data_IF_032951002606
#
_entry.id   IF_032951002606
#
_cell.length_a   1.000
_cell.length_b   1.000
_cell.length_c   1.000
_cell.angle_alpha   90.00
_cell.angle_beta   90.00
_cell.angle_gamma   90.00
#
_symmetry.space_group_name_H-M   'P 1'
#
loop_
_entity.id
_entity.type
_entity.pdbx_description
1 polymer ?
#
# COMPACT_ATOMS: atom_id res chain seq x y z
N UNK A 1 -16.70 -4.88 12.37
CA UNK A 1 -16.52 -3.73 11.49
C UNK A 1 -15.06 -4.30 10.42
N UNK A 2 -13.94 -4.72 11.06
CA UNK A 2 -12.94 -4.85 9.99
C UNK A 2 -13.03 -5.23 8.44
N UNK A 3 -13.79 -6.18 8.59
CA UNK A 3 -14.52 -6.93 6.98
C UNK A 3 -15.11 -5.47 6.35
N UNK A 4 -16.11 -4.88 7.35
CA UNK A 4 -16.59 -3.77 6.49
C UNK A 4 -16.25 -2.80 5.86
N UNK A 5 -15.04 -2.73 6.81
CA UNK A 5 -14.12 -1.25 6.78
C UNK A 5 -13.07 -1.56 5.39
N UNK A 6 -12.76 -3.16 5.33
CA UNK A 6 -12.20 -3.77 4.03
C UNK A 6 -12.63 -3.76 2.90
N UNK A 7 -14.02 -3.44 2.32
CA UNK A 7 -15.00 -3.78 1.68
C UNK A 7 -15.60 -1.97 1.08
N UNK A 8 -15.37 -0.85 1.83
CA UNK A 8 -16.23 0.05 2.11
C UNK A 8 -15.08 0.94 2.10
N UNK A 9 -13.89 1.50 2.66
CA UNK A 9 -12.53 2.00 3.51
C UNK A 9 -12.96 3.05 3.84
N UNK A 10 -12.31 4.10 4.14
CA UNK A 10 -12.64 4.87 5.23
C UNK A 10 -12.96 6.25 4.77
N UNK A 11 -13.14 6.70 3.55
CA UNK A 11 -13.75 7.99 2.69
C UNK A 11 -15.13 8.31 3.53
N UNK A 12 -15.18 9.63 4.35
CA UNK A 12 -16.11 9.97 4.70
C UNK A 12 -17.48 10.03 4.21
N UNK A 13 -17.41 10.00 3.50
CA UNK A 13 -19.37 9.66 2.42
C UNK A 13 -19.56 8.33 2.30
N UNK A 14 -18.43 8.05 2.24
CA UNK A 14 -19.19 6.52 2.17
C UNK A 14 -19.11 5.92 3.56
N UNK A 15 -18.30 6.15 4.65
CA UNK A 15 -18.78 5.56 5.93
C UNK A 15 -20.60 6.24 5.90
N UNK A 16 -20.51 7.24 6.05
CA UNK A 16 -21.54 8.07 6.10
C UNK A 16 -22.82 7.25 5.28
N UNK A 17 -22.82 7.01 4.13
CA UNK A 17 -23.88 6.45 3.21
C UNK A 17 -24.06 4.87 4.25
N UNK A 18 -22.64 4.10 4.50
CA UNK A 18 -22.98 2.78 4.80
C UNK A 18 -23.95 2.90 6.39
N UNK A 19 -23.32 3.72 7.04
CA UNK A 19 -23.87 4.20 8.54
C UNK A 19 -25.79 4.68 8.36
N UNK A 20 -26.29 4.87 7.38
CA UNK A 20 -26.86 5.56 6.96
C UNK A 20 -27.98 4.37 6.43
N UNK A 21 -27.49 3.50 4.97
CA UNK A 21 -28.53 2.84 4.69
C UNK A 21 -28.01 1.47 5.08
N UNK A 22 -27.07 0.93 5.87
CA UNK A 22 -26.54 -0.40 6.30
C UNK A 22 -26.46 -1.24 5.29
N UNK A 23 -26.26 -0.69 4.23
CA UNK A 23 -25.79 -1.75 2.90
C UNK A 23 -24.63 -1.39 2.07
N UNK A 24 -23.37 -1.76 2.36
CA UNK A 24 -22.49 -2.26 1.79
C UNK A 24 -22.58 -1.77 -0.29
N UNK A 25 -23.39 -2.30 -0.78
CA UNK A 25 -23.63 -1.78 -2.09
C UNK A 25 -23.84 -0.59 -2.37
N UNK A 26 -24.84 0.25 -1.77
CA UNK A 26 -24.76 1.68 -1.72
C UNK A 26 -23.19 2.46 -1.43
N UNK A 27 -22.95 1.96 -0.10
CA UNK A 27 -21.24 2.63 -0.03
C UNK A 27 -20.45 1.98 -1.26
N UNK A 28 -20.40 1.36 -1.55
CA UNK A 28 -19.37 0.58 -2.51
C UNK A 28 -20.37 1.72 -3.66
N UNK A 29 -21.30 2.02 -4.47
CA UNK A 29 -21.80 3.06 -5.40
C UNK A 29 -21.21 4.71 -5.06
N UNK A 30 -21.00 4.86 -3.90
CA UNK A 30 -20.23 5.92 -3.12
C UNK A 30 -18.78 6.10 -3.54
N UNK A 31 -18.05 5.16 -3.02
CA UNK A 31 -17.02 5.32 -3.61
C UNK A 31 -16.65 5.07 -5.09
N UNK A 32 -17.28 4.52 -5.75
CA UNK A 32 -16.97 4.87 -7.19
C UNK A 32 -17.23 5.85 -7.57
N UNK A 33 -18.35 6.51 -7.21
CA UNK A 33 -18.61 7.99 -7.82
C UNK A 33 -17.30 8.54 -7.17
N UNK A 34 -17.00 8.76 -5.66
CA UNK A 34 -15.50 9.14 -5.83
C UNK A 34 -14.28 9.01 -6.77
N UNK A 35 -14.34 8.11 -6.81
CA UNK A 35 -13.26 7.54 -8.02
C UNK A 35 -13.53 8.22 -9.76
N UNK A 36 -14.40 7.93 -9.41
CA UNK A 36 -14.87 8.62 -11.12
C UNK A 36 -14.58 10.59 -10.75
N UNK A 37 -15.04 10.77 -9.54
CA UNK A 37 -14.65 12.13 -9.60
C UNK A 37 -13.58 12.47 -9.70
N UNK A 38 -12.68 11.79 -8.58
CA UNK A 38 -11.45 11.87 -8.57
C UNK A 38 -10.52 11.97 -10.05
N UNK A 39 -10.84 10.72 -11.10
CA UNK A 39 -10.41 10.91 -12.46
C UNK A 39 -10.55 12.00 -13.38
N UNK A 40 -12.31 12.49 -13.11
CA UNK A 40 -12.48 13.61 -14.11
C UNK A 40 -11.94 14.51 -13.68
N UNK A 41 -11.61 14.88 -12.58
CA UNK A 41 -11.01 16.17 -12.00
C UNK A 41 -9.40 16.03 -12.50
N UNK A 42 -8.85 14.47 -12.38
CA UNK A 42 -7.34 14.65 -12.58
C UNK A 42 -6.62 15.06 -13.85
N UNK A 43 -7.64 14.27 -14.60
CA UNK A 43 -7.66 15.26 -16.59
C UNK A 43 -7.33 16.50 -16.18
N UNK A 44 -7.65 17.51 -15.74
CA UNK A 44 -8.00 19.11 -15.62
C UNK A 44 -6.08 19.68 -15.22
N UNK A 45 -5.18 18.69 -14.15
CA UNK A 45 -4.06 18.67 -14.11
C UNK A 45 -3.10 17.95 -15.00
N UNK A 46 -3.41 17.33 -16.16
CA UNK A 46 -2.77 16.06 -16.90
C UNK A 46 -3.24 16.80 -18.57
N UNK A 47 -3.00 17.93 -19.05
CA UNK A 47 -2.86 18.38 -20.04
C UNK A 47 -2.66 17.05 -21.21
N UNK A 48 -1.87 16.89 -21.25
CA UNK A 48 -1.28 15.89 -22.20
C UNK A 48 -2.01 14.70 -21.87
N UNK A 49 -2.39 14.12 -20.66
CA UNK A 49 -3.11 12.64 -20.79
C UNK A 49 -4.67 12.71 -20.99
N UNK A 50 -4.90 12.56 -22.73
CA UNK A 50 -6.40 12.61 -22.62
C UNK A 50 -7.15 11.18 -22.10
N UNK A 51 -6.48 10.16 -21.61
CA UNK A 51 -7.51 8.76 -21.11
C UNK A 51 -6.90 8.97 -19.64
N UNK A 52 -8.29 9.09 -18.53
CA UNK A 52 -7.82 8.78 -17.52
C UNK A 52 -7.84 6.81 -17.18
N UNK A 53 -7.83 6.42 -18.13
CA UNK A 53 -7.50 5.30 -18.10
C UNK A 53 -5.98 4.87 -17.26
N UNK A 54 -5.12 5.27 -17.47
CA UNK A 54 -3.61 5.74 -17.00
C UNK A 54 -4.22 5.26 -15.51
N UNK A 55 -4.69 6.04 -14.87
CA UNK A 55 -4.85 6.22 -13.52
C UNK A 55 -5.39 4.35 -12.80
N UNK A 56 -6.44 3.80 -13.76
CA UNK A 56 -6.72 2.35 -13.50
C UNK A 56 -5.86 1.51 -13.76
N UNK A 57 -4.87 1.71 -14.68
CA UNK A 57 -3.49 0.63 -15.08
C UNK A 57 -3.02 0.98 -13.86
N UNK A 58 -2.50 2.41 -13.46
CA UNK A 58 -1.76 1.94 -11.98
C UNK A 58 -2.31 1.39 -11.07
N UNK A 59 -3.46 1.61 -10.85
CA UNK A 59 -3.96 0.88 -9.74
C UNK A 59 -4.18 -0.72 -9.88
N UNK A 60 -4.48 -1.31 -11.32
CA UNK A 60 -4.52 -2.83 -11.37
C UNK A 60 -3.21 -3.66 -10.97
N UNK A 61 -2.06 -2.22 -11.87
CA UNK A 61 -0.79 -2.40 -11.62
C UNK A 61 -0.17 -2.64 -10.23
N UNK A 62 -0.68 -1.59 -9.53
CA UNK A 62 -0.44 -1.83 -7.81
C UNK A 62 -0.84 -3.50 -7.45
N UNK A 63 -1.99 -3.78 -7.68
CA UNK A 63 -2.80 -4.63 -7.53
C UNK A 63 -1.86 -6.03 -7.49
N UNK A 64 -1.67 -6.14 -9.01
CA UNK A 64 -0.81 -7.56 -9.28
C UNK A 64 0.92 -7.27 -8.92
N UNK A 65 1.19 -6.31 -7.88
CA UNK A 65 2.84 -6.40 -7.74
C UNK A 65 2.13 -6.72 -6.11
N UNK A 66 1.41 -6.57 -5.52
CA UNK A 66 0.87 -6.76 -4.15
C UNK A 66 0.45 -8.33 -4.26
N UNK A 67 -0.09 -8.96 -5.09
CA UNK A 67 -0.09 -9.99 -5.05
C UNK A 67 0.73 -11.11 -5.79
N UNK A 68 1.88 -10.92 -6.39
CA UNK A 68 2.75 -11.25 -6.66
C UNK A 68 3.59 -11.83 -5.52
N UNK A 69 3.77 -13.40 -5.20
CA UNK A 69 4.98 -14.13 -4.19
C UNK A 69 6.11 -12.67 -4.14
N UNK A 70 6.08 -12.50 -2.86
CA UNK A 70 7.36 -11.71 -1.97
C UNK A 70 8.44 -11.90 -2.50
N UNK A 71 9.15 -12.71 -3.63
CA UNK A 71 10.55 -12.76 -4.24
C UNK A 71 11.00 -11.54 -4.66
N UNK A 72 11.43 -11.09 -3.48
CA UNK A 72 12.09 -9.78 -3.83
C UNK A 72 11.64 -9.06 -5.44
N UNK A 73 11.61 -7.76 -5.46
CA UNK A 73 11.62 -6.89 -6.46
C UNK A 73 12.61 -6.66 -6.93
N UNK A 74 13.49 -7.53 -7.90
CA UNK A 74 15.05 -7.07 -8.16
C UNK A 74 15.26 -5.32 -8.74
N UNK A 75 14.09 -4.51 -9.01
CA UNK A 75 14.07 -3.49 -9.33
C UNK A 75 14.33 -2.32 -8.15
N UNK A 76 15.55 -1.70 -8.23
CA UNK A 76 15.72 -0.60 -7.45
C UNK A 76 13.78 0.68 -6.88
N UNK A 77 13.38 0.44 -8.00
CA UNK A 77 12.42 1.31 -7.97
C UNK A 77 10.72 1.24 -8.62
N UNK A 78 10.50 1.15 -7.21
CA UNK A 78 8.74 0.89 -7.36
C UNK A 78 7.76 1.48 -8.51
N UNK A 79 8.43 2.38 -8.97
CA UNK A 79 7.86 3.66 -10.37
C UNK A 79 8.16 2.93 -11.45
N UNK A 80 9.19 2.39 -11.93
CA UNK A 80 10.26 1.86 -12.78
C UNK A 80 9.09 0.73 -12.97
N UNK A 81 8.80 -0.74 -11.84
CA UNK A 81 7.91 -1.43 -12.10
C UNK A 81 6.55 -1.51 -12.60
N UNK A 82 5.96 -0.55 -11.74
CA UNK A 82 4.61 -0.12 -11.95
C UNK A 82 4.81 0.62 -13.37
N UNK A 83 5.60 1.63 -14.32
CA UNK A 83 5.78 1.71 -15.67
C UNK A 83 6.08 0.92 -16.69
N UNK A 84 6.77 -0.27 -16.33
CA UNK A 84 6.84 -1.53 -16.66
C UNK A 84 5.65 -2.50 -17.39
N UNK A 85 5.34 -2.65 -15.97
CA UNK A 85 3.55 -3.13 -16.28
C UNK A 85 2.50 -2.27 -16.89
N UNK A 86 2.25 -0.61 -16.56
CA UNK A 86 1.30 -0.24 -17.66
C UNK A 86 2.01 -0.09 -19.00
N UNK A 87 2.74 -0.16 -19.34
CA UNK A 87 3.75 -0.13 -20.67
C UNK A 87 2.91 -1.43 -21.29
N UNK A 88 3.65 -2.61 -20.52
CA UNK A 88 3.54 -4.01 -21.08
C UNK A 88 2.17 -4.76 -21.12
N UNK A 89 1.46 -4.32 -20.23
CA UNK A 89 0.00 -5.05 -19.79
C UNK A 89 -1.49 -4.29 -20.43
N UNK A 90 -1.14 -3.21 -20.64
CA UNK A 90 -2.12 -2.08 -20.90
C UNK A 90 -1.64 -1.32 -21.96
N UNK A 91 -2.16 -1.41 -23.11
CA UNK A 91 -1.87 -0.80 -24.64
C UNK A 91 -2.38 0.65 -24.82
N UNK A 92 -2.02 1.10 -23.70
CA UNK A 92 -1.93 2.77 -23.61
C UNK A 92 -0.38 3.33 -24.27
N UNK A 93 -0.52 4.09 -25.04
CA UNK A 93 0.58 4.52 -26.02
C UNK A 93 1.03 5.97 -24.73
N UNK A 94 1.02 5.91 -23.18
CA UNK A 94 1.63 6.27 -22.53
C UNK A 94 2.94 6.67 -22.54
N UNK A 95 3.47 7.28 -22.33
CA UNK A 95 5.18 7.99 -22.60
C UNK A 95 5.52 7.57 -20.47
N UNK A 96 6.49 6.96 -20.55
CA UNK A 96 7.24 7.09 -19.44
C UNK A 96 7.34 8.13 -18.23
N UNK A 97 7.38 9.49 -19.11
CA UNK A 97 7.31 10.36 -18.55
C UNK A 97 5.78 11.05 -17.75
N UNK A 98 5.03 10.45 -18.76
CA UNK A 98 3.37 10.46 -18.27
C UNK A 98 3.05 9.78 -17.12
N UNK A 99 3.77 8.28 -17.15
CA UNK A 99 3.27 7.30 -16.15
C UNK A 99 3.91 7.78 -14.50
N UNK A 100 5.70 7.86 -14.93
CA UNK A 100 5.76 8.85 -13.21
C UNK A 100 4.86 10.31 -12.61
N UNK A 101 4.54 10.85 -14.06
CA UNK A 101 4.01 12.17 -13.43
C UNK A 101 2.38 11.89 -12.76
N UNK A 102 1.97 10.66 -13.15
CA UNK A 102 0.16 10.21 -12.43
C UNK A 102 0.76 9.70 -11.34
N UNK A 103 2.08 8.54 -10.80
CA UNK A 103 2.29 7.73 -9.51
C UNK A 103 2.63 9.10 -8.72
N UNK A 104 3.33 10.15 -9.09
CA UNK A 104 3.47 10.69 -8.57
C UNK A 104 2.81 12.22 -7.94
N UNK A 105 1.81 12.28 -8.64
CA UNK A 105 0.12 13.14 -8.64
C UNK A 105 -0.33 11.85 -7.46
N UNK A 106 -0.48 10.80 -7.98
CA UNK A 106 -1.61 9.77 -6.85
C UNK A 106 -0.67 9.68 -4.98
N UNK A 107 0.73 9.79 -5.53
CA UNK A 107 1.01 9.94 -4.13
C UNK A 107 0.81 10.92 -3.23
N UNK A 108 0.99 12.35 -4.00
CA UNK A 108 0.33 13.86 -3.59
C UNK A 108 -0.15 13.97 -3.32
N UNK A 109 -1.65 13.37 -4.00
CA UNK A 109 -3.27 12.94 -3.39
C UNK A 109 -3.81 12.57 -2.29
N UNK A 110 -2.41 11.89 -1.90
CA UNK A 110 -2.44 11.01 -0.76
C UNK A 110 -3.41 9.52 -0.98
N UNK A 111 -3.30 9.28 -2.58
CA UNK A 111 -4.25 7.88 -2.82
C UNK A 111 -3.52 7.03 -2.35
N UNK A 112 -1.99 6.90 -2.87
CA UNK A 112 -1.07 5.99 -2.31
C UNK A 112 0.31 6.30 -1.86
N UNK A 113 0.51 5.38 -1.34
CA UNK A 113 1.73 5.58 -0.05
C UNK A 113 3.19 4.65 -0.52
N UNK A 114 4.13 5.14 -0.53
CA UNK A 114 5.60 4.11 -0.63
C UNK A 114 5.63 3.61 0.59
N UNK A 115 6.35 2.09 0.62
CA UNK A 115 7.07 1.47 1.47
C UNK A 115 8.33 1.49 0.72
N UNK A 116 9.43 1.37 1.89
CA UNK A 116 11.18 1.18 1.55
C UNK A 116 11.33 -0.28 1.97
N UNK A 117 12.66 -0.74 2.16
CA UNK A 117 12.96 -1.72 2.06
C UNK A 117 14.18 -1.89 2.91
N UNK A 118 14.47 -2.78 4.31
CA UNK A 118 15.73 -2.61 4.94
C UNK A 118 16.39 -4.27 4.42
N UNK A 119 17.57 -4.17 4.08
CA UNK A 119 18.41 -5.38 3.49
C UNK A 119 19.25 -5.83 4.88
N UNK A 120 19.10 -7.30 5.21
CA UNK A 120 19.75 -7.75 6.55
C UNK A 120 19.19 -7.27 7.75
N UNK A 121 18.46 -6.70 7.84
CA UNK A 121 17.82 -6.21 9.00
C UNK A 121 18.94 -4.57 9.66
N UNK A 122 19.46 -4.32 8.43
CA UNK A 122 20.49 -3.04 8.89
C UNK A 122 20.10 -2.05 7.90
N UNK A 123 19.63 -1.17 9.15
CA UNK A 123 19.03 0.21 8.83
C UNK A 123 19.67 1.61 7.62
N UNK A 124 20.82 1.07 7.99
CA UNK A 124 21.89 1.51 6.81
C UNK A 124 21.93 1.20 5.46
N UNK A 125 21.58 -0.07 5.50
CA UNK A 125 21.20 -0.27 4.30
C UNK A 125 19.53 -0.52 3.76
N UNK A 126 18.78 0.87 3.17
CA UNK A 126 17.63 1.34 3.49
C UNK A 126 17.57 1.39 2.18
N UNK A 127 16.55 0.90 1.27
CA UNK A 127 15.91 1.55 -0.21
C UNK A 127 14.68 2.29 0.32
N UNK A 128 14.61 3.06 -0.34
CA UNK A 128 13.33 4.16 -0.98
C UNK A 128 12.18 3.40 -1.90
N UNK A 129 10.72 3.50 -1.59
CA UNK A 129 10.00 3.28 -2.60
C UNK A 129 10.13 1.60 -3.25
N UNK A 130 10.02 1.04 -2.67
CA UNK A 130 10.40 -0.58 -3.11
C UNK A 130 8.70 -1.15 -3.15
N UNK A 131 8.00 -1.13 -2.65
CA UNK A 131 6.28 -1.22 -2.39
C UNK A 131 5.62 -0.15 -2.45
N UNK A 132 4.49 -0.50 -3.19
CA UNK A 132 3.52 0.79 -2.95
C UNK A 132 1.80 -0.10 -2.63
N UNK A 133 1.71 1.07 -1.88
CA UNK A 133 -0.15 0.50 -1.12
C UNK A 133 -1.21 1.57 -1.33
N UNK A 134 -2.06 1.37 -1.61
CA UNK A 134 -3.39 2.51 -1.15
C UNK A 134 -3.56 2.78 0.21
N UNK A 135 -3.83 3.97 0.36
CA UNK A 135 -4.25 5.10 1.37
C UNK A 135 -5.71 4.44 1.73
N UNK A 136 -6.35 3.67 1.14
CA UNK A 136 -7.66 3.34 1.54
C UNK A 136 -8.19 1.67 1.23
N UNK A 137 -8.55 1.28 2.31
CA UNK A 137 -9.18 -0.22 1.83
C UNK A 137 -10.34 -0.80 1.07
N UNK A 138 -11.13 0.68 0.78
CA UNK A 138 -12.10 0.36 -0.12
C UNK A 138 -11.54 0.46 -1.53
N UNK A 139 -10.56 1.43 -1.96
CA UNK A 139 -10.13 1.91 -3.10
C UNK A 139 -9.27 0.41 -3.47
N UNK A 140 -8.28 -0.27 -2.78
CA UNK A 140 -8.03 -1.25 -2.66
C UNK A 140 -8.51 -2.82 -2.86
N UNK A 141 -9.79 -3.02 -2.19
CA UNK A 141 -10.27 -3.63 -2.03
C UNK A 141 -11.10 -3.92 -3.35
N UNK A 142 -11.76 -2.84 -4.10
CA UNK A 142 -12.35 -2.11 -4.81
C UNK A 142 -11.53 -2.87 -6.63
N UNK A 143 -10.33 -2.49 -6.31
CA UNK A 143 -9.01 -3.03 -6.97
C UNK A 143 -8.42 -3.90 -7.12
N UNK A 144 -8.01 -4.96 -6.39
CA UNK A 144 -8.10 -5.94 -6.19
C UNK A 144 -9.07 -7.42 -6.86
N UNK A 145 -10.61 -7.01 -6.62
CA UNK A 145 -11.35 -7.59 -7.18
C UNK A 145 -11.48 -7.56 -8.53
N UNK A 146 -10.77 -6.55 -9.61
CA UNK A 146 -10.78 -6.21 -10.68
C UNK A 146 -9.67 -6.77 -11.24
N UNK A 147 -8.71 -7.41 -10.83
CA UNK A 147 -7.24 -8.11 -11.53
C UNK A 147 -7.56 -9.72 -11.27
N UNK A 148 -8.92 -10.29 -10.69
CA UNK A 148 -9.50 -11.67 -10.37
C UNK A 148 -8.79 -12.58 -9.55
N UNK A 149 -8.27 -11.52 -8.43
CA UNK A 149 -6.96 -11.99 -7.28
C UNK A 149 -7.97 -13.15 -6.41
N UNK A 150 -7.59 -14.39 -6.17
CA UNK A 150 -8.32 -15.27 -5.29
C UNK A 150 -8.91 -14.48 -3.36
N UNK A 151 -10.01 -14.82 -3.36
CA UNK A 151 -10.76 -14.11 -2.21
C UNK A 151 -9.28 -13.89 -0.46
N UNK A 152 -8.96 -15.52 -0.88
CA UNK A 152 -7.77 -15.55 0.30
C UNK A 152 -6.36 -14.86 -0.18
N UNK A 153 -5.91 -14.50 -1.29
CA UNK A 153 -5.15 -13.62 -1.24
C UNK A 153 -5.36 -11.92 -1.16
N UNK A 154 -6.92 -12.04 -1.37
CA UNK A 154 -7.49 -10.59 -1.28
C UNK A 154 -7.06 -10.26 0.24
N UNK A 155 -7.60 -10.90 0.69
CA UNK A 155 -7.79 -11.09 2.42
C UNK A 155 -6.43 -10.47 2.74
N UNK A 156 -5.44 -11.78 2.41
CA UNK A 156 -3.87 -11.41 2.93
C UNK A 156 -3.14 -9.42 1.92
N UNK A 157 -3.80 -9.21 0.93
CA UNK A 157 -3.51 -8.07 0.57
C UNK A 157 -3.70 -7.19 1.23
N UNK A 158 -5.31 -6.72 1.54
CA UNK A 158 -5.61 -6.25 2.70
C UNK A 158 -5.21 -5.58 3.70
N UNK A 159 -5.41 -7.27 4.88
CA UNK A 159 -4.13 -7.16 6.00
C UNK A 159 -2.74 -6.27 5.94
N UNK A 160 -2.50 -6.82 4.85
CA UNK A 160 -0.83 -6.19 4.77
C UNK A 160 -0.85 -4.83 4.61
N UNK A 161 -1.81 -4.30 3.67
CA UNK A 161 -1.96 -2.78 3.50
C UNK A 161 -2.97 -2.13 4.55
N UNK A 162 -3.72 -3.03 4.72
CA UNK A 162 -4.04 -2.29 6.34
C UNK A 162 -3.19 -1.88 7.22
N UNK A 163 -2.31 -2.97 8.04
CA UNK A 163 -1.11 -2.65 8.69
C UNK A 163 -0.03 -1.41 7.90
N UNK A 164 -0.18 -1.06 6.59
CA UNK A 164 1.01 0.11 6.36
C UNK A 164 0.04 1.23 6.28
N UNK A 165 -1.10 1.28 6.15
CA UNK A 165 -1.87 2.86 6.59
C UNK A 165 -2.38 3.01 7.86
N UNK A 166 -2.07 1.85 8.62
CA UNK A 166 -2.18 2.71 10.63
C UNK A 166 -0.51 2.95 10.74
N UNK A 167 0.53 2.00 9.92
CA UNK A 167 1.99 2.69 10.01
C UNK A 167 2.26 4.14 9.62
N UNK A 168 1.87 4.56 8.66
CA UNK A 168 1.76 5.87 7.88
C UNK A 168 1.06 6.65 8.66
N UNK A 169 -0.01 6.36 9.27
CA UNK A 169 -1.07 7.77 9.86
C UNK A 169 0.21 7.62 11.52
N UNK A 170 0.90 6.42 11.70
CA UNK A 170 1.56 6.95 13.01
C UNK A 170 3.16 7.85 12.74
N UNK A 171 3.42 7.76 11.53
CA UNK A 171 4.28 8.79 11.44
C UNK A 171 4.13 9.91 11.19
N UNK A 172 3.08 10.57 10.89
CA UNK A 172 2.47 11.71 11.17
C UNK A 172 2.63 12.13 12.68
N UNK A 173 2.92 11.31 13.89
CA UNK A 173 3.33 11.98 15.25
C UNK A 173 4.49 11.34 15.99
N UNK A 174 5.54 12.53 15.71
CA UNK A 174 7.47 12.15 15.44
C UNK A 174 7.50 11.99 16.89
N UNK A 175 6.84 11.30 17.59
CA UNK A 175 7.07 10.57 19.18
C UNK A 175 7.07 9.33 18.99
N UNK A 176 6.14 8.89 18.14
CA UNK A 176 6.66 6.95 18.09
C UNK A 176 7.02 6.19 17.35
N UNK A 177 7.62 6.81 16.04
CA UNK A 177 8.15 5.88 14.88
C UNK A 177 8.96 6.84 14.33
N UNK A 178 10.78 6.13 14.36
CA UNK A 178 11.79 7.18 13.83
C UNK A 178 11.67 6.91 12.14
N UNK A 179 11.11 6.24 11.48
CA UNK A 179 11.32 6.15 10.21
C UNK A 179 10.67 7.48 9.22
N UNK A 180 10.75 7.82 8.33
CA UNK A 180 10.26 8.72 7.33
C UNK A 180 9.56 8.19 6.53
N UNK A 181 9.36 6.68 6.72
CA UNK A 181 8.23 6.01 5.81
C UNK A 181 8.33 4.61 6.55
N UNK A 182 7.10 3.60 5.81
CA UNK A 182 7.27 2.38 6.68
C UNK A 182 8.11 1.69 5.55
N UNK A 183 8.90 0.71 6.52
CA UNK A 183 9.66 -0.51 5.55
C UNK A 183 9.49 -1.75 5.89
N UNK A 184 9.79 -2.46 4.85
CA UNK A 184 9.79 -3.85 5.03
C UNK A 184 11.19 -4.19 5.38
N UNK A 185 11.33 -5.29 6.25
CA UNK A 185 12.64 -6.42 5.73
C UNK A 185 13.03 -7.41 5.02
N UNK A 186 13.83 -8.17 4.51
CA UNK A 186 14.49 -8.85 3.82
C UNK A 186 16.07 -9.55 4.86
N UNK A 187 15.69 -10.68 5.02
CA UNK A 187 17.17 -11.55 5.27
C UNK A 187 17.04 -12.79 4.92
N UNK A 188 18.31 -13.41 5.00
CA UNK A 188 18.90 -14.94 4.84
C UNK A 188 17.67 -15.90 5.12
N UNK A 189 16.75 -16.41 4.16
CA UNK A 189 15.68 -17.41 4.67
C UNK A 189 14.14 -16.94 4.90
N UNK A 190 14.35 -15.10 4.59
CA UNK A 190 12.70 -14.75 4.72
C UNK A 190 12.48 -13.54 4.61
N UNK A 191 11.44 -12.97 5.13
CA UNK A 191 11.14 -11.37 4.66
C UNK A 191 10.16 -11.20 5.96
N UNK A 192 10.07 -9.88 6.86
CA UNK A 192 8.95 -9.07 7.58
C UNK A 192 8.35 -8.30 6.87
N UNK A 193 6.95 -8.55 6.85
CA UNK A 193 6.24 -7.03 6.10
C UNK A 193 6.38 -6.20 6.81
N UNK A 194 6.46 -6.00 7.90
CA UNK A 194 6.71 -4.52 8.19
C UNK A 194 8.40 -4.55 9.26
N UNK A 195 8.67 -3.19 9.42
CA UNK A 195 9.83 -2.76 10.72
C UNK A 195 9.40 -1.53 10.76
N UNK A 196 9.18 -1.33 12.38
CA UNK A 196 9.46 -0.02 13.03
C UNK A 196 10.75 -0.37 14.19
N UNK A 197 10.81 1.17 13.98
CA UNK A 197 11.57 1.61 15.71
C UNK A 197 11.34 2.61 16.03
N UNK A 198 10.61 2.02 17.33
CA UNK A 198 10.59 3.56 18.63
C UNK A 198 11.46 4.51 18.60
N UNK A 199 11.68 5.55 18.33
CA UNK A 199 12.22 6.93 19.08
C UNK A 199 13.24 6.62 19.99
N UNK A 200 11.98 6.72 20.88
CA UNK A 200 12.35 6.42 22.57
C UNK A 200 13.52 5.58 23.09
N UNK A 201 12.73 4.23 22.83
CA UNK A 201 13.48 2.73 23.01
C UNK A 201 14.55 2.61 22.15
N UNK A 202 14.80 2.96 20.92
CA UNK A 202 16.33 2.57 20.13
C UNK A 202 15.63 0.61 19.73
N UNK A 203 14.29 0.32 19.91
CA UNK A 203 14.21 -0.88 19.86
C UNK A 203 13.41 -0.91 18.37
N UNK A 204 13.45 -1.89 17.60
CA UNK A 204 13.14 -2.55 16.51
C UNK A 204 11.96 -3.54 16.77
N UNK A 205 10.61 -3.45 16.06
CA UNK A 205 10.01 -4.78 16.15
C UNK A 205 9.73 -5.43 14.49
N UNK A 206 9.64 -6.24 14.37
CA UNK A 206 9.12 -6.75 13.22
C UNK A 206 7.82 -6.99 13.44
N UNK A 207 6.90 -7.00 12.62
CA UNK A 207 5.42 -6.84 11.99
C UNK A 207 5.17 -7.48 11.14
N UNK A 208 4.29 -9.16 10.87
CA UNK A 208 4.02 -9.40 10.18
C UNK A 208 2.12 -9.57 10.12
N UNK A 209 1.74 -9.19 8.73
CA UNK A 209 0.86 -9.12 8.50
C UNK A 209 -0.12 -10.56 8.37
N UNK A 210 -0.98 -11.11 8.86
CA UNK A 210 -1.53 -12.19 8.38
C UNK A 210 -3.22 -12.13 8.78
N UNK A 211 -3.65 -12.90 7.64
CA UNK A 211 -5.34 -13.19 7.63
C UNK A 211 -5.09 -15.00 8.57
N UNK A 212 -5.89 -14.58 9.50
CA UNK A 212 -6.27 -15.98 10.86
C UNK A 212 -7.83 -16.31 10.40
N UNK A 213 -7.83 -17.46 9.89
CA UNK A 213 -9.12 -18.24 10.04
C UNK A 213 -9.68 -18.58 11.49
N UNK A 214 -8.88 -17.80 12.84
CA UNK A 214 -9.01 -18.27 13.94
C UNK A 214 -9.60 -17.18 14.92
N UNK A 215 -10.88 -16.72 15.35
CA UNK A 215 -11.28 -15.94 16.74
C UNK A 215 -10.32 -14.45 16.49
N UNK A 216 -9.64 -13.93 15.47
CA UNK A 216 -9.59 -12.68 15.83
C UNK A 216 -8.96 -12.49 14.08
N UNK A 217 -9.52 -11.70 13.61
CA UNK A 217 -8.75 -10.91 11.86
C UNK A 217 -7.74 -10.35 11.92
N UNK A 218 -7.08 -10.37 12.79
CA UNK A 218 -5.60 -9.61 13.47
C UNK A 218 -4.90 -10.31 14.30
N UNK A 219 -3.59 -11.12 13.84
CA UNK A 219 -2.31 -11.38 14.68
C UNK A 219 -1.15 -10.90 14.07
N UNK A 220 -0.88 -9.77 14.70
CA UNK A 220 0.32 -9.23 14.75
C UNK A 220 1.51 -10.48 15.65
N UNK A 221 2.37 -10.42 15.31
CA UNK A 221 3.30 -11.39 15.84
C UNK A 221 4.70 -10.24 15.48
N UNK A 222 5.19 -9.62 16.90
CA UNK A 222 5.69 -8.86 17.11
C UNK A 222 7.21 -9.43 17.76
N UNK A 223 7.93 -9.75 17.02
CA UNK A 223 9.42 -10.04 17.77
C UNK A 223 10.20 -8.67 18.02
N UNK A 224 10.66 -8.61 19.44
CA UNK A 224 11.37 -7.02 19.36
C UNK A 224 12.70 -7.91 19.31
N UNK A 225 13.67 -7.34 18.67
CA UNK A 225 14.99 -7.00 18.09
C UNK A 225 15.98 -6.31 19.19
N UNK A 226 16.73 -7.11 19.45
CA UNK A 226 17.91 -6.38 20.24
C UNK A 226 18.65 -5.92 19.39
N UNK A 227 19.22 -4.59 19.32
CA UNK A 227 20.35 -4.36 18.37
C UNK A 227 21.41 -5.10 19.10
N UNK A 228 22.34 -6.02 18.54
CA UNK A 228 23.68 -6.28 19.04
C UNK A 228 24.56 -5.36 18.08
N UNK A 229 25.00 -4.20 19.32
CA UNK A 229 26.22 -3.32 18.72
C UNK A 229 27.22 -4.64 18.84
N UNK A 230 28.26 -4.05 17.59
CA UNK A 230 29.34 -4.52 17.68
C UNK A 230 29.81 -4.37 18.71
N UNK A 231 30.85 -4.80 18.86
CA UNK A 231 31.66 -4.61 19.99
C UNK A 231 32.45 -3.77 19.45
N UNK A 232 32.85 -2.55 20.42
CA UNK A 232 33.50 -1.01 20.30
C UNK A 232 34.54 -2.09 20.13
N UNK A 233 36.00 -2.23 19.62
CA UNK A 233 37.51 -2.04 19.34
C UNK A 233 38.37 -1.05 19.75
#
# INVERSE_FOLDING_TARGET
WYDIYCQIGGYPSVVREYLNSKSIERARSELIRIIDTFMNESIRYFTDVLDTQVFTDIFLSICRILGREKKGLEEDSISEELQKLVTRDYSSNISKAVCNRAISWLRFCGVIGFCGKIIEMDILNFKPGCRCYFMDLGLASYYMARVGAAQTEIAGMLSENFVYINLKKRQDFPEEIAFEMPAFATFKGGEVDFVVQGLKSSRRYAIDAFYGAQRSPFCFRTAAFRSQRPPIF
#
